data_IF_368529016111
#
_entry.id   IF_368529016111
#
_cell.length_a   1.000
_cell.length_b   1.000
_cell.length_c   1.000
_cell.angle_alpha   90.00
_cell.angle_beta   90.00
_cell.angle_gamma   90.00
#
_symmetry.space_group_name_H-M   'P 1'
#
loop_
_entity.id
_entity.type
_entity.pdbx_description
1 polymer ?
#
# COMPACT_ATOMS: atom_id res chain seq x y z
N UNK A 1 4.96 6.89 -17.18
CA UNK A 1 3.32 7.66 -16.55
C UNK A 1 3.47 7.20 -15.17
N UNK A 2 3.00 7.53 -14.48
CA UNK A 2 2.34 7.58 -13.30
C UNK A 2 0.72 7.06 -13.52
N UNK A 3 0.45 5.82 -12.73
CA UNK A 3 -0.91 4.94 -13.14
C UNK A 3 -1.47 5.21 -11.60
N UNK A 4 -2.26 5.97 -11.39
CA UNK A 4 -2.96 6.41 -10.04
C UNK A 4 -4.76 5.45 -9.95
N UNK A 5 -4.84 4.05 -9.22
CA UNK A 5 -6.28 3.82 -9.32
C UNK A 5 -5.86 2.80 -11.13
N UNK A 6 -7.14 2.10 -11.04
CA UNK A 6 -8.21 1.98 -10.35
C UNK A 6 -8.18 0.89 -9.07
N UNK A 7 -7.03 0.13 -8.83
CA UNK A 7 -6.80 -0.36 -8.01
C UNK A 7 -6.54 0.33 -6.84
N UNK A 8 -7.02 0.55 -6.13
CA UNK A 8 -7.65 1.47 -4.17
C UNK A 8 -8.87 1.20 -3.73
N UNK A 9 -8.87 1.45 -2.91
CA UNK A 9 -9.56 1.55 -1.36
C UNK A 9 -11.18 2.49 -1.92
N UNK A 10 -12.07 1.81 -1.64
CA UNK A 10 -13.62 2.74 -2.33
C UNK A 10 -13.87 3.81 -0.68
N UNK A 11 -13.44 3.31 -0.07
CA UNK A 11 -13.51 4.06 1.20
C UNK A 11 -12.54 5.24 1.06
N UNK A 12 -11.50 5.56 0.34
CA UNK A 12 -10.51 6.21 -0.18
C UNK A 12 -10.73 6.74 -1.43
N UNK A 13 -11.50 6.55 -2.33
CA UNK A 13 -11.12 6.64 -3.37
C UNK A 13 -11.32 8.50 -3.89
N UNK A 14 -11.12 9.29 -3.18
CA UNK A 14 -11.48 10.76 -3.24
C UNK A 14 -12.02 11.33 -4.46
N UNK A 15 -11.37 11.69 -5.69
CA UNK A 15 -12.22 12.19 -6.86
C UNK A 15 -12.15 10.88 -8.07
N UNK A 16 -11.68 9.58 -7.70
CA UNK A 16 -12.20 8.27 -8.72
C UNK A 16 -13.40 8.01 -8.48
N UNK A 17 -13.90 7.68 -9.58
CA UNK A 17 -15.40 7.18 -10.00
C UNK A 17 -15.83 5.74 -9.53
N UNK A 18 -16.44 5.24 -8.65
CA UNK A 18 -16.14 4.55 -7.80
C UNK A 18 -16.79 3.06 -8.62
N UNK A 19 -17.41 3.17 -9.90
CA UNK A 19 -17.90 2.35 -11.05
C UNK A 19 -16.45 1.91 -11.78
N UNK A 20 -15.64 2.57 -11.38
CA UNK A 20 -14.48 2.30 -12.03
C UNK A 20 -13.17 1.60 -11.43
N UNK A 21 -13.28 1.57 -10.17
CA UNK A 21 -12.47 1.38 -9.34
C UNK A 21 -12.53 -0.58 -9.53
N UNK A 22 -11.65 -1.19 -9.32
CA UNK A 22 -10.73 -2.67 -9.63
C UNK A 22 -9.92 -3.12 -8.21
N UNK A 23 -10.44 -4.87 -8.32
CA UNK A 23 -9.71 -5.36 -7.53
C UNK A 23 -9.13 -6.57 -8.38
N UNK A 24 -7.53 -6.82 -7.15
CA UNK A 24 -7.12 -8.25 -7.93
C UNK A 24 -7.56 -9.64 -7.75
N UNK A 25 -8.99 -9.96 -7.19
CA UNK A 25 -9.64 -11.03 -6.49
C UNK A 25 -9.42 -12.03 -7.83
N UNK A 26 -9.86 -11.70 -9.07
CA UNK A 26 -10.02 -13.05 -9.83
C UNK A 26 -8.72 -13.96 -10.31
N UNK A 27 -7.60 -12.91 -10.69
CA UNK A 27 -6.22 -13.34 -11.50
C UNK A 27 -5.18 -12.56 -11.02
N UNK A 28 -5.29 -11.65 -9.89
CA UNK A 28 -3.59 -11.08 -9.23
C UNK A 28 -3.43 -10.38 -10.22
N UNK A 29 -2.37 -10.43 -10.37
CA UNK A 29 -1.62 -9.58 -11.70
C UNK A 29 -2.04 -9.73 -12.76
N UNK A 30 -2.79 -10.17 -13.34
CA UNK A 30 -3.40 -9.94 -14.87
C UNK A 30 -4.65 -9.49 -14.78
N UNK A 31 -5.42 -9.29 -13.99
CA UNK A 31 -6.46 -8.37 -13.90
C UNK A 31 -5.44 -6.89 -13.88
N UNK A 32 -4.85 -6.53 -13.24
CA UNK A 32 -3.74 -5.43 -13.49
C UNK A 32 -3.37 -5.45 -15.10
N UNK A 33 -2.97 -6.65 -15.90
CA UNK A 33 -2.87 -6.35 -17.35
C UNK A 33 -3.88 -6.30 -18.19
N UNK A 34 -4.96 -6.98 -17.54
CA UNK A 34 -6.30 -6.76 -18.70
C UNK A 34 -6.60 -5.36 -18.27
N UNK A 35 -6.47 -4.35 -17.31
CA UNK A 35 -7.27 -3.16 -17.12
C UNK A 35 -6.03 -1.54 -18.29
N UNK A 36 -5.14 -2.21 -17.77
CA UNK A 36 -3.71 -1.11 -17.95
C UNK A 36 -3.28 -1.56 -19.53
N UNK A 37 -3.26 -2.84 -20.12
CA UNK A 37 -2.90 -3.58 -20.94
C UNK A 37 -1.13 -2.99 -21.02
N UNK A 38 -0.46 -2.80 -22.27
CA UNK A 38 1.14 -3.01 -22.19
C UNK A 38 1.32 -1.85 -20.56
N UNK A 39 2.68 -2.28 -20.15
CA UNK A 39 3.20 -1.25 -18.71
C UNK A 39 4.67 -0.80 -19.25
N UNK A 40 5.19 -0.95 -20.51
CA UNK A 40 6.24 -0.59 -20.76
C UNK A 40 6.66 0.93 -20.63
N UNK A 41 5.59 1.64 -20.83
CA UNK A 41 5.94 3.32 -20.31
C UNK A 41 5.50 3.65 -18.97
N UNK A 42 4.79 2.70 -18.15
CA UNK A 42 4.72 2.75 -16.94
C UNK A 42 5.98 2.88 -15.68
N UNK A 43 6.32 3.57 -15.04
CA UNK A 43 7.29 3.96 -14.38
C UNK A 43 6.68 3.99 -12.33
N UNK A 44 5.62 4.33 -12.18
CA UNK A 44 4.41 4.30 -11.02
C UNK A 44 3.23 3.85 -11.34
N UNK A 45 3.21 2.89 -10.09
CA UNK A 45 1.86 2.40 -9.78
C UNK A 45 1.44 2.67 -8.51
N UNK A 46 -0.05 3.56 -8.34
CA UNK A 46 -0.44 3.83 -6.70
C UNK A 46 -1.21 2.43 -6.76
N UNK A 47 -1.56 2.34 -5.53
CA UNK A 47 -2.22 0.99 -5.52
C UNK A 47 -2.70 0.74 -3.78
N UNK A 48 -3.96 0.46 -3.03
CA UNK A 48 -4.30 -0.04 -2.25
C UNK A 48 -3.69 -1.18 -1.47
N UNK A 49 -2.71 -1.15 -0.28
CA UNK A 49 -2.06 -2.90 -0.29
C UNK A 49 -3.36 -3.37 0.89
N UNK A 50 -4.20 -3.63 1.14
CA UNK A 50 -5.76 -4.03 1.91
C UNK A 50 -6.36 -4.67 0.90
N UNK A 51 -5.97 -4.33 -1.06
CA UNK A 51 -6.91 -5.40 -1.32
C UNK A 51 -6.15 -6.98 -1.38
N UNK A 52 -6.98 -7.53 -1.62
CA UNK A 52 -6.61 -9.10 -1.82
C UNK A 52 -5.54 -9.56 -3.23
N UNK A 53 -4.17 -10.07 -2.47
CA UNK A 53 -3.41 -10.30 -3.46
C UNK A 53 -2.76 -9.30 -4.07
N UNK A 54 -2.71 -7.86 -3.46
CA UNK A 54 -1.65 -6.58 -3.63
C UNK A 54 -0.14 -6.90 -3.09
N UNK A 55 -0.24 -8.04 -2.31
CA UNK A 55 1.31 -8.37 -2.46
C UNK A 55 2.21 -8.90 -3.36
N UNK A 56 1.48 -10.09 -4.13
CA UNK A 56 1.71 -10.49 -5.12
C UNK A 56 1.97 -10.08 -6.55
N UNK A 57 0.77 -8.55 -6.52
CA UNK A 57 1.20 -7.94 -7.40
C UNK A 57 2.26 -6.76 -7.17
N UNK A 58 2.53 -6.61 -5.87
CA UNK A 58 3.66 -5.60 -5.90
C UNK A 58 4.80 -6.04 -6.17
N UNK A 59 4.85 -7.63 -6.14
CA UNK A 59 5.94 -8.21 -6.23
C UNK A 59 6.27 -8.56 -7.91
N UNK A 60 5.32 -8.54 -8.22
CA UNK A 60 5.30 -8.64 -10.15
C UNK A 60 5.80 -7.36 -10.77
N UNK A 61 4.75 -5.95 -10.40
CA UNK A 61 5.31 -5.16 -10.37
C UNK A 61 7.24 -4.23 -10.49
N UNK A 62 7.42 -4.64 -9.07
CA UNK A 62 8.74 -4.43 -8.37
C UNK A 62 9.68 -5.47 -9.66
N UNK A 63 9.24 -6.45 -9.65
CA UNK A 63 10.29 -7.33 -10.69
C UNK A 63 10.66 -6.98 -11.99
N UNK A 64 9.93 -6.21 -12.24
CA UNK A 64 9.24 -5.66 -13.67
C UNK A 64 10.10 -3.65 -13.72
N UNK A 65 10.57 -3.88 -12.22
CA UNK A 65 11.24 -2.10 -12.30
C UNK A 65 10.39 -1.12 -12.48
N UNK A 66 9.03 -1.20 -11.97
CA UNK A 66 7.95 -0.45 -11.69
C UNK A 66 7.94 -0.38 -10.00
N UNK A 67 8.26 1.33 -9.95
CA UNK A 67 7.78 1.64 -8.44
C UNK A 67 6.85 1.47 -7.91
N UNK A 68 6.19 0.62 -7.08
CA UNK A 68 4.55 0.97 -6.38
C UNK A 68 4.64 1.78 -5.57
N UNK A 69 3.74 2.28 -5.62
CA UNK A 69 3.59 3.62 -4.24
C UNK A 69 1.84 3.15 -3.70
N UNK A 70 1.79 3.11 -2.10
CA UNK A 70 0.78 2.93 -1.23
C UNK A 70 -0.02 4.06 -1.29
N UNK A 71 -1.45 3.97 -1.66
CA UNK A 71 -2.32 5.46 -1.25
C UNK A 71 -3.72 4.73 -1.70
N UNK A 72 -4.17 6.16 -0.96
CA UNK A 72 -5.79 5.69 -1.38
C UNK A 72 -6.56 4.82 -0.59
N UNK A 73 -5.56 4.43 0.97
CA UNK A 73 -5.61 3.32 1.42
C UNK A 73 -5.97 3.36 2.61
N UNK A 74 -7.51 2.47 3.55
CA UNK A 74 -7.71 2.26 4.52
C UNK A 74 -6.67 0.65 5.85
N UNK A 75 -5.64 0.43 5.08
CA UNK A 75 -4.75 -0.59 4.75
C UNK A 75 -4.32 -0.28 6.84
N UNK A 76 -3.78 -1.14 7.36
CA UNK A 76 -3.00 -1.55 8.53
C UNK A 76 -2.01 -1.47 8.72
N UNK A 77 -1.18 -1.33 9.77
CA UNK A 77 0.42 -1.41 9.47
C UNK A 77 0.60 -3.02 9.40
N UNK A 78 0.40 -4.02 9.31
CA UNK A 78 0.48 -5.28 8.77
C UNK A 78 0.83 -5.37 7.33
N UNK A 79 -0.43 -4.85 6.54
CA UNK A 79 -0.68 -4.52 5.19
C UNK A 79 0.49 -4.13 4.93
N UNK A 80 0.69 -2.63 5.12
CA UNK A 80 1.73 -1.87 4.51
C UNK A 80 3.04 -2.19 4.99
N UNK A 81 3.55 -3.29 5.82
CA UNK A 81 4.69 -3.48 6.36
C UNK A 81 4.73 -5.16 5.11
N UNK A 82 3.63 -5.91 4.81
CA UNK A 82 3.77 -6.81 4.13
C UNK A 82 4.11 -6.07 2.68
N UNK A 83 3.76 -4.99 2.25
CA UNK A 83 3.65 -4.35 0.89
C UNK A 83 5.10 -3.54 0.73
N UNK A 84 5.91 -3.66 1.64
CA UNK A 84 7.21 -2.56 1.77
C UNK A 84 7.53 -3.86 1.61
N UNK A 85 7.76 -5.12 2.35
CA UNK A 85 8.90 -6.24 2.20
C UNK A 85 8.76 -6.60 1.16
N UNK A 86 7.49 -6.89 0.02
CA UNK A 86 7.28 -7.16 -1.78
C UNK A 86 7.92 -6.41 -2.42
N UNK A 87 8.55 -4.99 -1.90
CA UNK A 87 9.19 -3.82 -2.72
C UNK A 87 8.61 -2.71 -2.84
N UNK A 88 7.39 -2.50 -2.39
CA UNK A 88 6.68 -1.09 -2.48
C UNK A 88 7.63 0.27 -1.62
N UNK A 89 7.73 1.21 -2.11
CA UNK A 89 9.43 1.77 -2.42
C UNK A 89 8.33 3.27 -1.60
N UNK A 90 7.33 3.77 -2.02
CA UNK A 90 6.64 4.90 -2.03
C UNK A 90 5.45 5.18 -1.28
N UNK A 91 5.16 5.71 -0.49
CA UNK A 91 3.74 6.27 0.16
C UNK A 91 3.28 7.59 -0.90
N UNK A 92 1.89 7.54 -1.54
CA UNK A 92 1.23 8.37 -2.15
C UNK A 92 0.74 9.44 -1.12
N UNK A 93 1.29 10.17 -0.55
CA UNK A 93 0.64 11.50 0.35
C UNK A 93 0.10 10.55 1.87
N UNK A 94 1.75 10.99 2.49
CA UNK A 94 1.78 9.97 3.70
C UNK A 94 1.24 10.08 5.15
N UNK A 95 -0.31 11.32 4.40
CA UNK A 95 -1.13 11.66 5.53
C UNK A 95 -2.27 12.42 5.08
N UNK A 96 -2.75 12.15 3.70
CA UNK A 96 -4.12 12.10 3.25
C UNK A 96 -4.26 10.58 2.94
N UNK A 97 -5.66 10.34 3.18
CA UNK A 97 -6.41 9.29 3.60
C UNK A 97 -5.85 7.78 4.10
N UNK A 98 -5.02 8.13 4.88
CA UNK A 98 -4.64 6.88 5.50
C UNK A 98 -4.77 7.00 7.47
N UNK A 99 -4.70 6.20 7.93
CA UNK A 99 -5.09 6.32 9.65
C UNK A 99 -4.26 6.85 10.58
N UNK A 100 -5.14 8.08 11.17
CA UNK A 100 -4.54 8.90 11.94
C UNK A 100 -3.26 8.12 12.64
N UNK A 101 -2.17 8.45 12.69
CA UNK A 101 -0.80 8.09 13.43
C UNK A 101 -1.91 7.73 15.28
N UNK A 102 -2.68 8.36 15.88
CA UNK A 102 -3.44 8.91 16.97
C UNK A 102 -3.97 7.17 17.64
N UNK A 103 -4.13 6.47 16.47
CA UNK A 103 -4.86 5.24 16.33
C UNK A 103 -3.46 4.01 16.44
N UNK A 104 -2.38 4.52 16.15
CA UNK A 104 -1.15 3.44 16.65
C UNK A 104 -1.31 2.61 18.17
N UNK A 105 -1.17 1.15 18.14
CA UNK A 105 -0.98 0.75 19.55
C UNK A 105 0.21 1.77 20.16
N UNK A 106 0.03 1.70 21.32
CA UNK A 106 1.42 3.10 22.09
C UNK A 106 2.33 1.80 22.51
N UNK A 107 3.45 1.92 22.44
CA UNK A 107 4.44 1.05 22.52
C UNK A 107 4.68 0.56 24.00
N UNK A 108 4.28 -0.90 24.28
CA UNK A 108 4.08 -1.50 25.80
C UNK A 108 5.42 -0.76 26.82
N UNK A 109 4.90 -0.06 27.63
CA UNK A 109 5.41 0.62 28.89
C UNK A 109 5.65 -0.76 29.15
N UNK A 110 7.17 -1.32 29.34
CA UNK A 110 7.48 -2.27 29.94
C UNK A 110 8.38 -1.54 31.42
N UNK A 111 7.29 -1.93 32.32
CA UNK A 111 7.78 -1.14 34.05
C UNK A 111 8.34 -1.61 34.21
N UNK A 112 9.89 -1.27 34.80
CA UNK A 112 10.78 -2.40 35.23
C UNK A 112 12.44 -1.05 35.12
N UNK A 113 12.72 -0.25 35.96
CA UNK A 113 13.61 0.22 36.36
C UNK A 113 13.59 0.39 37.66
N UNK A 114 14.53 -0.35 38.27
CA UNK A 114 15.09 -0.66 39.49
C UNK A 114 16.56 -0.04 39.57
N UNK A 115 16.43 1.17 40.28
CA UNK A 115 17.40 1.85 40.76
C UNK A 115 19.10 1.35 41.07
N UNK A 116 19.81 0.89 39.86
CA UNK A 116 21.30 1.11 40.38
C UNK A 116 21.97 1.96 40.16
N UNK A 117 22.43 3.20 41.14
CA UNK A 117 23.54 3.84 40.73
C UNK A 117 24.84 3.34 40.62
N UNK A 118 25.75 3.88 40.28
CA UNK A 118 27.33 3.87 40.66
C UNK A 118 28.11 4.73 39.35
N UNK A 119 28.89 6.14 40.37
CA UNK A 119 29.49 6.75 39.93
C UNK A 119 28.79 7.99 37.97
#
# INVERSE_FOLDING_TARGET
LHLEGPFISKDKKGAHPEEYLRTFENRGFQDLLDTYGSLDNVRIITLAPELDRSSEVIGELVSRGIRVSLGHSVGNLTQAEAAVKHGATFITHLFNAMLPVSQLPKPARNGGSSRKGYL
#
